data_IF_757209741735
#
_entry.id   IF_757209741735
#
_cell.length_a   1.000
_cell.length_b   1.000
_cell.length_c   1.000
_cell.angle_alpha   90.00
_cell.angle_beta   90.00
_cell.angle_gamma   90.00
#
_symmetry.space_group_name_H-M   'P 1'
#
loop_
_entity.id
_entity.type
_entity.pdbx_description
1 polymer ?
#
# COMPACT_ATOMS: atom_id res chain seq x y z
N UNK A 1 4.23 -3.39 -5.51
CA UNK A 1 4.96 -3.22 -4.82
C UNK A 1 5.74 -2.14 -5.49
N UNK A 2 7.09 -1.21 -4.54
CA UNK A 2 7.39 -0.20 -5.33
C UNK A 2 8.24 -0.58 -6.74
N UNK A 3 8.56 -2.11 -6.72
CA UNK A 3 9.04 -2.56 -7.74
C UNK A 3 8.70 -2.42 -9.03
N UNK A 4 7.34 -2.42 -9.24
CA UNK A 4 6.37 -2.36 -10.29
C UNK A 4 6.91 -1.29 -11.38
N UNK A 5 7.63 -0.02 -11.10
CA UNK A 5 8.04 0.36 -12.22
C UNK A 5 8.64 -0.15 -13.03
N UNK A 6 9.36 -1.23 -12.80
CA UNK A 6 10.72 -1.69 -13.64
C UNK A 6 10.16 -3.00 -13.77
N UNK A 7 9.44 -3.51 -13.75
CA UNK A 7 8.90 -4.94 -14.15
C UNK A 7 7.54 -4.68 -15.46
N UNK A 8 8.17 -5.74 -16.16
CA UNK A 8 7.70 -5.74 -17.61
C UNK A 8 6.01 -6.38 -17.13
N UNK A 9 5.10 -5.90 -18.18
CA UNK A 9 3.55 -6.17 -18.26
C UNK A 9 3.59 -7.44 -17.77
N UNK A 10 4.25 -8.57 -18.37
CA UNK A 10 4.66 -10.29 -18.31
C UNK A 10 4.77 -10.50 -16.80
N UNK A 11 5.83 -9.85 -16.71
CA UNK A 11 6.52 -10.27 -15.46
C UNK A 11 5.48 -9.70 -13.95
N UNK A 12 4.58 -8.36 -14.30
CA UNK A 12 3.77 -8.37 -13.69
C UNK A 12 2.58 -9.43 -13.55
N UNK A 13 2.03 -9.75 -14.54
CA UNK A 13 1.26 -10.58 -14.78
C UNK A 13 1.37 -12.20 -14.03
N UNK A 14 2.67 -12.44 -14.52
CA UNK A 14 3.30 -13.51 -13.75
C UNK A 14 3.24 -13.40 -12.51
N UNK A 15 3.50 -12.65 -11.93
CA UNK A 15 3.76 -12.76 -10.53
C UNK A 15 1.95 -12.52 -9.92
N UNK A 16 0.90 -11.94 -10.17
CA UNK A 16 0.13 -12.08 -9.54
C UNK A 16 -0.63 -13.11 -10.17
N UNK A 17 -0.38 -14.25 -11.11
CA UNK A 17 -1.02 -15.23 -11.48
C UNK A 17 -0.40 -16.19 -10.28
N UNK A 18 0.70 -16.09 -9.95
CA UNK A 18 1.48 -17.24 -8.72
C UNK A 18 0.77 -16.29 -7.51
N UNK A 19 0.94 -15.07 -7.22
CA UNK A 19 0.30 -14.95 -5.81
C UNK A 19 -1.45 -15.75 -5.62
N UNK A 20 -2.16 -15.49 -6.70
CA UNK A 20 -3.56 -16.09 -6.26
C UNK A 20 -3.37 -17.28 -6.29
N UNK A 21 -2.58 -17.93 -7.10
CA UNK A 21 -2.38 -19.59 -7.15
C UNK A 21 -1.99 -19.90 -5.45
N UNK A 22 -0.62 -19.20 -4.86
CA UNK A 22 -0.37 -19.59 -4.01
C UNK A 22 -1.27 -19.33 -2.69
N UNK A 23 -1.79 -18.33 -2.76
CA UNK A 23 -3.24 -17.74 -1.72
C UNK A 23 -3.78 -18.71 -1.87
N UNK A 24 -4.37 -19.42 -2.65
CA UNK A 24 -5.56 -20.14 -2.82
C UNK A 24 -6.70 -20.09 -2.20
N UNK A 25 -7.24 -19.06 -2.24
CA UNK A 25 -8.16 -18.36 -1.52
C UNK A 25 -8.24 -18.26 0.16
N UNK A 26 -6.83 -18.75 0.68
CA UNK A 26 -6.62 -18.24 1.96
C UNK A 26 -7.06 -16.80 2.27
N UNK A 27 -6.29 -16.37 1.74
CA UNK A 27 -6.40 -14.49 1.81
C UNK A 27 -6.94 -14.26 0.34
N UNK A 28 -7.21 -12.90 0.42
CA UNK A 28 -7.27 -11.93 -0.43
C UNK A 28 -6.11 -10.98 -1.22
N UNK A 29 -6.44 -11.11 -1.95
CA UNK A 29 -5.35 -11.09 -3.20
C UNK A 29 -5.40 -9.39 -3.99
N UNK A 30 -4.87 -7.97 -3.99
CA UNK A 30 -5.43 -7.00 -4.00
C UNK A 30 -3.86 -6.84 -5.68
N UNK A 31 -4.02 -6.89 -6.75
CA UNK A 31 -3.37 -6.42 -7.59
C UNK A 31 -2.60 -4.93 -7.80
N UNK A 32 -1.77 -4.86 -7.72
CA UNK A 32 -0.96 -3.44 -7.99
C UNK A 32 -1.07 -2.96 -9.64
N UNK A 33 -2.20 -2.16 -9.87
CA UNK A 33 -2.24 -2.21 -11.91
C UNK A 33 -2.03 -0.72 -12.34
N UNK A 34 -2.49 0.17 -11.09
CA UNK A 34 -2.30 1.47 -11.80
C UNK A 34 -1.13 2.29 -12.35
N UNK A 35 -1.11 2.56 -13.51
CA UNK A 35 -0.29 3.28 -14.17
C UNK A 35 -1.35 4.94 -14.64
N UNK A 36 -0.02 5.55 -14.81
CA UNK A 36 -0.39 7.38 -15.36
C UNK A 36 -0.85 7.14 -16.83
N UNK A 37 -1.59 6.11 -17.34
CA UNK A 37 -2.11 5.94 -18.67
C UNK A 37 -3.28 5.29 -18.25
N UNK A 38 -4.38 5.37 -18.54
CA UNK A 38 -5.73 4.66 -18.25
C UNK A 38 -5.81 3.75 -18.91
N UNK A 39 -5.76 3.92 -20.01
CA UNK A 39 -6.37 2.36 -21.15
C UNK A 39 -4.86 1.26 -21.05
N UNK A 40 -3.91 1.49 -20.56
CA UNK A 40 -3.32 0.56 -20.03
C UNK A 40 -3.43 0.16 -18.69
N UNK A 41 -3.77 1.07 -17.80
CA UNK A 41 -4.22 0.72 -16.25
C UNK A 41 -5.37 -0.39 -16.57
N UNK A 42 -6.38 0.02 -17.56
CA UNK A 42 -7.62 -1.15 -17.60
C UNK A 42 -7.19 -2.34 -18.00
N UNK A 43 -6.21 -2.20 -18.97
CA UNK A 43 -5.87 -3.45 -19.86
C UNK A 43 -5.28 -4.33 -18.24
N UNK A 44 -4.17 -4.05 -17.57
CA UNK A 44 -3.37 -4.61 -16.85
C UNK A 44 -4.67 -5.18 -15.99
N UNK A 45 -5.60 -4.16 -15.12
CA UNK A 45 -6.47 -4.83 -14.47
C UNK A 45 -7.91 -6.00 -14.80
N UNK A 46 -8.50 -5.98 -16.05
CA UNK A 46 -8.85 -6.79 -16.72
C UNK A 46 -8.08 -8.02 -16.10
N UNK A 47 -6.87 -7.92 -17.07
CA UNK A 47 -6.28 -9.65 -17.40
C UNK A 47 -5.89 -9.57 -15.18
N UNK A 48 -5.74 -8.71 -14.52
CA UNK A 48 -5.35 -9.20 -13.03
C UNK A 48 -6.48 -9.85 -12.38
N UNK A 49 -7.81 -9.78 -12.79
CA UNK A 49 -8.95 -10.02 -12.41
C UNK A 49 -9.88 -10.80 -12.78
N UNK A 50 -9.13 -11.04 -14.26
CA UNK A 50 -9.45 -12.81 -14.84
C UNK A 50 -8.49 -14.01 -13.82
N UNK A 51 -7.65 -13.68 -13.66
CA UNK A 51 -6.53 -14.09 -12.94
C UNK A 51 -7.48 -15.01 -11.30
N UNK A 52 -7.84 -14.21 -11.13
CA UNK A 52 -8.53 -14.17 -9.68
C UNK A 52 -8.04 -13.00 -8.61
N UNK A 53 -7.51 -11.96 -9.33
CA UNK A 53 -7.37 -10.59 -8.35
C UNK A 53 -8.53 -10.52 -7.60
N UNK A 54 -9.05 -10.28 -6.06
CA UNK A 54 -9.81 -10.06 -5.32
C UNK A 54 -10.65 -8.77 -5.35
N UNK A 55 -9.39 -7.89 -5.62
CA UNK A 55 -9.29 -6.21 -5.64
C UNK A 55 -8.06 -5.47 -6.77
N UNK A 56 -7.82 -4.59 -7.13
CA UNK A 56 -6.92 -3.81 -7.73
C UNK A 56 -6.49 -2.39 -6.95
N UNK A 57 -5.38 -2.19 -7.11
CA UNK A 57 -4.95 -1.43 -6.46
C UNK A 57 -4.34 -0.01 -7.56
N UNK A 58 -5.04 0.84 -7.44
CA UNK A 58 -4.56 1.72 -8.51
C UNK A 58 -3.67 2.90 -7.97
N UNK A 59 -2.67 2.98 -8.25
CA UNK A 59 -2.02 4.46 -7.83
C UNK A 59 -2.23 5.77 -8.89
N UNK A 60 -2.43 6.99 -7.81
CA UNK A 60 -3.05 8.18 -8.89
C UNK A 60 -1.93 8.34 -9.84
N UNK A 61 -2.00 8.75 -11.57
CA UNK A 61 -1.42 8.76 -12.55
C UNK A 61 -0.38 9.87 -12.00
N UNK A 62 0.85 9.28 -12.69
CA UNK A 62 2.33 9.93 -11.79
C UNK A 62 2.81 10.37 -12.94
N UNK A 63 3.93 12.02 -12.69
CA UNK A 63 4.42 12.35 -13.99
C UNK A 63 3.72 13.36 -14.89
N UNK A 64 2.56 12.81 -15.41
CA UNK A 64 1.20 13.59 -15.88
C UNK A 64 0.21 14.42 -15.08
N UNK A 65 0.71 14.58 -14.15
CA UNK A 65 -0.27 15.43 -12.94
C UNK A 65 -1.30 15.71 -13.59
N UNK A 66 -2.46 14.67 -13.83
CA UNK A 66 -3.98 15.10 -13.49
C UNK A 66 -4.82 15.69 -12.48
N UNK A 67 -5.78 16.46 -13.41
CA UNK A 67 -6.55 17.54 -11.83
C UNK A 67 -7.51 16.14 -11.73
N UNK A 68 -8.34 17.06 -10.75
CA UNK A 68 -8.98 16.16 -9.93
C UNK A 68 -10.05 15.61 -10.71
N UNK A 69 -10.96 16.25 -11.97
CA UNK A 69 -11.90 16.03 -12.65
C UNK A 69 -11.14 14.72 -13.55
N UNK A 70 -10.16 15.01 -14.10
CA UNK A 70 -9.36 13.92 -14.26
C UNK A 70 -9.01 11.93 -13.53
N UNK A 71 -8.84 12.55 -12.15
CA UNK A 71 -8.64 11.13 -11.36
C UNK A 71 -10.58 11.25 -11.34
N UNK A 72 -11.05 11.54 -11.03
CA UNK A 72 -12.69 11.22 -11.13
C UNK A 72 -12.72 10.36 -12.49
N UNK A 73 -12.64 10.70 -13.69
CA UNK A 73 -12.75 10.10 -14.75
C UNK A 73 -11.81 8.86 -14.69
N UNK A 74 -10.56 9.14 -14.73
CA UNK A 74 -9.53 7.63 -14.45
C UNK A 74 -10.11 7.03 -13.45
N UNK A 75 -10.73 6.81 -12.19
CA UNK A 75 -11.29 5.94 -11.23
C UNK A 75 -12.44 5.30 -11.82
N UNK A 76 -13.69 6.40 -11.95
CA UNK A 76 -14.62 5.88 -12.70
C UNK A 76 -14.41 4.94 -13.96
N UNK A 77 -13.86 5.14 -14.91
CA UNK A 77 -13.52 4.18 -16.20
C UNK A 77 -13.08 2.50 -15.46
N UNK A 78 -12.20 2.90 -14.42
CA UNK A 78 -11.86 1.14 -14.32
C UNK A 78 -12.90 0.92 -13.28
N UNK A 79 -13.76 2.00 -12.13
CA UNK A 79 -14.98 0.87 -11.83
C UNK A 79 -15.62 0.80 -12.50
N UNK A 80 -16.77 1.36 -13.41
CA UNK A 80 -17.53 0.97 -14.30
C UNK A 80 -17.07 -0.43 -15.01
N UNK A 81 -15.81 -1.09 -15.43
CA UNK A 81 -15.43 -1.73 -16.47
C UNK A 81 -14.76 -3.00 -15.90
N UNK A 82 -14.72 -2.95 -14.43
CA UNK A 82 -13.77 -4.30 -14.05
C UNK A 82 -14.77 -4.87 -12.92
N UNK A 83 -14.43 -6.01 -13.14
CA UNK A 83 -15.22 -7.53 -12.48
C UNK A 83 -14.96 -7.04 -10.47
N UNK A 84 -14.19 -6.24 -9.84
CA UNK A 84 -13.67 -6.47 -8.63
C UNK A 84 -13.45 -5.18 -8.52
N UNK A 85 -13.65 -4.17 -7.13
CA UNK A 85 -13.51 -3.36 -6.54
C UNK A 85 -12.07 -2.64 -6.59
N UNK A 86 -11.74 -1.54 -6.97
CA UNK A 86 -11.14 -0.36 -7.44
C UNK A 86 -10.46 0.05 -6.15
N UNK A 87 -9.30 -0.27 -5.34
CA UNK A 87 -8.88 0.78 -4.77
C UNK A 87 -7.94 1.89 -4.83
N UNK A 88 -8.05 3.02 -4.68
CA UNK A 88 -7.77 4.01 -4.74
C UNK A 88 -6.13 4.38 -3.91
N UNK A 89 -5.08 4.40 -5.01
CA UNK A 89 -3.60 4.61 -4.21
C UNK A 89 -3.45 6.18 -4.29
N UNK A 90 -3.71 7.02 -3.10
CA UNK A 90 -3.14 8.40 -3.41
C UNK A 90 -1.56 8.37 -2.34
N UNK A 91 -0.38 8.68 -3.00
CA UNK A 91 1.15 8.98 -2.52
C UNK A 91 1.33 10.30 -3.01
N UNK A 92 1.02 11.37 -2.70
CA UNK A 92 1.64 12.36 -3.36
C UNK A 92 2.86 12.76 -3.21
N UNK A 93 3.92 12.21 -3.12
CA UNK A 93 5.65 12.34 -2.62
C UNK A 93 6.17 11.76 -3.22
N UNK A 94 5.46 10.53 -3.81
CA UNK A 94 5.74 9.82 -5.55
C UNK A 94 5.13 9.90 -6.84
N UNK A 95 3.73 10.87 -7.02
CA UNK A 95 2.72 10.68 -7.99
C UNK A 95 3.20 12.30 -8.03
N UNK A 96 3.03 12.59 -7.35
CA UNK A 96 3.09 14.55 -7.70
C UNK A 96 1.61 15.01 -7.62
N UNK A 97 0.53 13.85 -7.21
CA UNK A 97 -0.97 14.36 -7.38
C UNK A 97 -1.34 13.63 -5.86
N UNK A 98 -2.35 14.90 -5.40
CA UNK A 98 -2.78 14.54 -4.60
C UNK A 98 -4.58 14.73 -4.35
N UNK A 99 -5.04 13.50 -3.96
CA UNK A 99 -6.64 13.28 -3.64
C UNK A 99 -6.73 14.03 -3.35
N UNK A 100 -7.79 15.25 -3.19
CA UNK A 100 -8.57 15.83 -2.84
C UNK A 100 -9.78 15.39 -1.59
N UNK A 101 -10.38 15.83 -0.45
CA UNK A 101 -11.26 14.97 -0.15
C UNK A 101 -12.46 15.14 -1.03
N UNK A 102 -12.71 15.83 -1.50
CA UNK A 102 -14.09 16.08 -2.41
C UNK A 102 -13.82 14.77 -3.15
N UNK A 103 -12.58 15.16 -3.80
CA UNK A 103 -12.79 14.02 -4.82
C UNK A 103 -13.09 12.27 -4.51
N UNK A 104 -12.51 12.33 -3.03
CA UNK A 104 -12.57 11.18 -2.61
C UNK A 104 -14.69 10.82 -2.55
N UNK A 105 -15.11 11.98 -1.73
CA UNK A 105 -16.32 11.94 -1.97
C UNK A 105 -17.23 11.58 -2.87
N UNK A 106 -16.66 12.56 -4.32
CA UNK A 106 -17.36 11.91 -5.64
C UNK A 106 -17.30 10.30 -5.78
N UNK A 107 -16.05 9.82 -5.54
CA UNK A 107 -15.80 8.39 -6.00
C UNK A 107 -16.28 7.08 -4.81
N UNK A 108 -16.25 8.33 -3.51
CA UNK A 108 -17.01 6.98 -2.38
C UNK A 108 -18.52 6.64 -3.06
N UNK A 109 -19.32 7.09 -3.71
CA UNK A 109 -20.65 7.49 -4.31
C UNK A 109 -20.60 6.45 -5.54
N UNK A 110 -19.69 5.37 -5.75
CA UNK A 110 -18.96 4.63 -7.02
C UNK A 110 -19.55 2.92 -5.89
N UNK A 111 -20.03 2.43 -6.33
CA UNK A 111 -20.40 0.93 -5.81
C UNK A 111 -18.95 -0.09 -5.79
N UNK A 112 -18.17 0.29 -6.96
CA UNK A 112 -17.10 -0.97 -7.03
C UNK A 112 -15.48 0.15 -7.04
N UNK A 113 -15.76 1.28 -6.42
CA UNK A 113 -14.99 2.00 -5.40
C UNK A 113 -14.90 1.27 -4.40
N UNK A 114 -13.67 0.68 -3.70
CA UNK A 114 -13.41 -0.62 -2.59
C UNK A 114 -12.73 0.15 -1.41
N UNK A 115 -12.40 1.40 -1.70
CA UNK A 115 -11.69 2.29 -0.71
C UNK A 115 -10.26 3.18 -1.28
N UNK A 116 -9.81 3.54 -0.31
CA UNK A 116 -8.60 4.01 -0.31
C UNK A 116 -7.51 4.03 0.19
N UNK A 117 -5.99 3.88 -0.09
CA UNK A 117 -4.93 3.40 0.70
C UNK A 117 -4.29 4.61 0.66
N UNK A 118 -5.00 5.39 2.07
CA UNK A 118 -3.82 6.72 2.09
C UNK A 118 -2.32 6.70 2.55
N UNK A 119 -1.45 7.19 1.80
CA UNK A 119 -0.06 7.66 2.18
C UNK A 119 0.47 8.89 1.89
N UNK A 120 -0.24 10.14 2.12
CA UNK A 120 0.12 11.46 1.87
C UNK A 120 1.00 11.91 3.15
N UNK A 121 0.88 10.86 4.53
CA UNK A 121 1.89 11.19 5.85
C UNK A 121 0.72 12.38 6.91
N UNK A 122 -0.48 12.48 6.01
CA UNK A 122 -1.33 13.14 7.06
C UNK A 122 -2.49 12.91 7.81
N UNK A 123 -2.50 12.93 9.02
CA UNK A 123 -3.35 12.72 10.14
C UNK A 123 -4.79 13.62 9.43
N UNK A 124 -3.86 14.83 9.27
CA UNK A 124 -5.47 15.40 9.67
C UNK A 124 -6.34 15.48 8.04
N UNK A 125 -5.74 14.63 7.29
CA UNK A 125 -6.46 14.41 5.66
C UNK A 125 -7.05 13.29 5.98
N UNK A 126 -6.44 12.24 6.49
CA UNK A 126 -7.34 11.24 6.80
C UNK A 126 -8.42 11.63 7.62
N UNK A 127 -8.52 12.11 8.58
CA UNK A 127 -9.38 12.64 9.33
C UNK A 127 -10.62 13.24 8.51
N UNK A 128 -10.18 13.97 7.50
CA UNK A 128 -11.53 15.05 6.53
C UNK A 128 -11.75 13.79 5.91
N UNK A 129 -10.99 12.85 5.16
CA UNK A 129 -11.83 11.88 4.38
C UNK A 129 -12.63 11.06 4.54
N UNK A 130 -12.49 10.82 6.30
CA UNK A 130 -13.23 9.87 7.12
C UNK A 130 -14.43 10.38 7.58
N UNK A 131 -14.40 12.13 7.64
CA UNK A 131 -15.60 12.68 8.23
C UNK A 131 -16.35 12.75 6.48
N UNK A 132 -15.82 12.91 5.97
CA UNK A 132 -16.73 13.45 4.64
C UNK A 132 -17.03 12.24 3.64
N UNK A 133 -16.14 10.82 3.74
CA UNK A 133 -17.21 9.59 3.48
C UNK A 133 -17.65 8.35 3.91
N UNK A 134 -17.38 8.33 5.39
CA UNK A 134 -17.61 7.43 6.33
C UNK A 134 -17.20 5.82 6.03
N UNK A 135 -18.11 4.96 5.89
CA UNK A 135 -17.90 3.69 5.40
C UNK A 135 -18.04 3.50 4.14
N UNK A 136 -18.51 4.63 3.32
CA UNK A 136 -18.92 4.16 1.64
C UNK A 136 -17.59 4.52 1.38
N UNK A 137 -16.37 4.94 1.78
CA UNK A 137 -15.00 4.98 1.50
C UNK A 137 -13.86 4.32 2.70
N UNK A 138 -13.80 3.02 2.83
CA UNK A 138 -12.97 2.32 3.70
C UNK A 138 -11.42 2.98 3.21
N UNK A 139 -10.79 3.53 4.24
CA UNK A 139 -9.58 4.34 4.60
C UNK A 139 -8.38 2.76 5.52
N UNK A 140 -7.28 2.85 4.45
CA UNK A 140 -6.18 1.97 5.12
C UNK A 140 -4.92 2.77 5.05
N UNK A 141 -4.34 2.79 5.79
CA UNK A 141 -2.50 3.79 6.03
C UNK A 141 -1.83 3.05 5.04
N UNK A 142 -1.37 3.85 4.40
CA UNK A 142 -0.31 3.34 3.02
C UNK A 142 1.10 3.59 4.04
N UNK A 143 0.99 3.97 5.22
CA UNK A 143 1.97 4.51 6.12
C UNK A 143 2.60 3.82 7.45
N UNK A 144 3.40 2.82 7.76
CA UNK A 144 3.91 2.13 8.89
C UNK A 144 3.29 3.25 10.26
N UNK A 145 4.47 4.09 9.92
CA UNK A 145 4.42 4.79 10.99
C UNK A 145 3.00 5.80 11.56
N UNK A 146 2.03 5.91 10.64
CA UNK A 146 0.68 5.85 11.16
C UNK A 146 -0.70 4.81 11.03
N UNK A 147 -0.09 3.68 11.58
CA UNK A 147 -0.80 2.02 11.40
C UNK A 147 -1.84 2.81 12.42
N UNK A 148 -1.52 2.95 13.75
CA UNK A 148 -2.01 3.38 14.74
C UNK A 148 -3.50 4.65 14.87
N UNK A 149 -2.15 5.72 14.41
CA UNK A 149 -3.22 7.28 14.27
C UNK A 149 -4.05 7.11 13.78
N UNK A 150 -4.35 6.51 12.60
CA UNK A 150 -5.16 6.39 11.74
C UNK A 150 -6.16 5.31 11.92
N UNK A 151 -5.72 4.30 12.35
CA UNK A 151 -6.87 3.17 13.04
C UNK A 151 -7.57 4.05 14.29
N UNK A 152 -6.81 4.61 14.71
CA UNK A 152 -7.50 5.47 16.00
C UNK A 152 -9.02 6.60 15.65
N UNK A 153 -8.59 6.81 14.61
CA UNK A 153 -10.29 7.50 13.91
C UNK A 153 -10.69 6.79 13.34
N UNK A 154 -10.75 5.26 12.74
CA UNK A 154 -11.59 4.44 12.27
C UNK A 154 -11.32 4.21 10.70
N UNK A 155 -9.84 3.97 10.46
CA UNK A 155 -9.46 3.50 9.11
C UNK A 155 -9.14 2.35 9.20
N UNK A 156 -9.62 1.15 8.41
CA UNK A 156 -9.51 -0.07 8.38
C UNK A 156 -8.45 -1.14 8.51
N UNK A 157 -6.92 -0.38 8.53
CA UNK A 157 -5.90 -1.43 8.14
C UNK A 157 -4.94 -0.84 7.78
N UNK A 158 -3.66 -1.67 7.44
CA UNK A 158 -2.58 -0.71 6.89
C UNK A 158 -1.84 -1.68 5.75
N UNK A 159 -1.85 -0.91 4.04
CA UNK A 159 -1.25 -1.79 3.44
C UNK A 159 0.63 -1.53 3.82
N UNK A 160 1.19 -2.20 3.95
CA UNK A 160 2.30 -1.45 4.98
C UNK A 160 3.52 -2.16 4.15
N UNK A 161 4.81 -1.99 3.99
CA UNK A 161 5.99 -2.42 3.83
C UNK A 161 6.70 -3.08 5.62
N UNK A 162 6.24 -2.95 6.59
CA UNK A 162 6.86 -3.97 7.79
C UNK A 162 6.16 -4.85 7.84
N UNK A 163 5.05 -4.94 7.09
CA UNK A 163 4.47 -6.39 6.94
C UNK A 163 5.12 -7.51 6.28
N UNK A 164 6.43 -7.12 5.50
CA UNK A 164 6.88 -8.18 4.39
C UNK A 164 8.35 -8.71 5.73
N UNK A 165 8.57 -8.13 6.83
CA UNK A 165 9.70 -8.44 7.92
C UNK A 165 9.30 -9.04 9.03
N UNK A 166 7.91 -8.62 9.15
CA UNK A 166 7.18 -8.59 10.61
C UNK A 166 5.56 -8.68 11.02
N UNK A 167 5.27 -9.97 9.70
CA UNK A 167 3.60 -9.69 9.01
C UNK A 167 3.02 -10.39 10.79
N UNK A 168 3.54 -10.94 11.86
CA UNK A 168 2.68 -11.22 12.96
C UNK A 168 2.79 -9.88 13.66
N UNK A 169 4.15 -9.14 14.24
CA UNK A 169 3.54 -7.91 14.96
C UNK A 169 2.60 -7.44 13.94
N UNK A 170 3.10 -6.23 12.84
CA UNK A 170 1.76 -6.02 12.30
C UNK A 170 0.57 -6.22 12.22
N UNK A 171 0.65 -7.70 12.27
CA UNK A 171 -1.13 -8.07 12.31
C UNK A 171 -2.03 -7.84 13.85
N UNK A 172 -0.97 -8.11 14.69
CA UNK A 172 -1.31 -8.04 16.37
C UNK A 172 -1.24 -6.75 16.57
N UNK A 173 -0.45 -5.50 16.44
CA UNK A 173 -0.91 -4.29 16.38
C UNK A 173 -2.07 -3.78 15.68
N UNK A 174 -2.93 -4.31 14.74
CA UNK A 174 -4.04 -4.17 13.66
C UNK A 174 -5.42 -4.44 14.73
N UNK A 175 -4.82 -6.12 14.96
CA UNK A 175 -5.61 -6.35 15.61
C UNK A 175 -6.21 -5.73 16.66
N UNK A 176 -5.25 -5.64 17.93
CA UNK A 176 -5.49 -4.42 19.00
C UNK A 176 -6.05 -3.24 18.96
N UNK A 177 -5.91 -2.97 17.70
CA UNK A 177 -6.96 -1.46 17.57
C UNK A 177 -8.04 -1.90 17.09
N UNK A 178 -8.57 -2.96 16.33
CA UNK A 178 -9.85 -3.15 16.17
C UNK A 178 -10.35 -3.63 17.23
N UNK A 179 -10.56 -4.41 18.65
CA UNK A 179 -10.61 -4.59 19.58
C UNK A 179 -10.53 -3.45 20.38
N UNK A 180 -10.11 -2.40 19.59
CA UNK A 180 -10.33 -1.00 21.00
C UNK A 180 -9.15 -0.49 22.23
N UNK A 181 -8.20 -1.66 22.11
CA UNK A 181 -7.11 -1.70 22.69
C UNK A 181 -6.17 -1.27 21.76
N UNK A 182 -6.28 0.60 22.40
CA UNK A 182 -5.05 1.09 21.96
C UNK A 182 -3.69 1.67 22.55
N UNK A 183 -4.01 1.22 23.22
CA UNK A 183 -2.94 1.66 24.65
C UNK A 183 -1.96 0.45 24.14
N UNK A 184 -2.30 -0.94 24.08
CA UNK A 184 -1.14 -1.94 23.62
C UNK A 184 -0.95 -2.08 22.42
N UNK A 185 -1.72 -1.05 21.31
CA UNK A 185 -1.48 -0.68 19.88
C UNK A 185 -0.31 -0.02 19.82
N UNK A 186 -0.38 1.02 20.53
CA UNK A 186 0.18 2.16 20.88
C UNK A 186 2.01 2.00 21.64
N UNK A 187 2.17 0.97 22.51
CA UNK A 187 3.25 0.23 22.46
C UNK A 187 4.36 -0.58 21.47
N UNK A 188 3.08 -1.33 20.77
CA UNK A 188 3.61 -1.87 19.75
C UNK A 188 4.18 -1.06 18.46
N UNK A 189 3.43 0.16 18.69
CA UNK A 189 4.02 1.14 17.21
C UNK A 189 5.17 1.80 17.64
N UNK A 190 4.86 2.29 19.33
CA UNK A 190 6.03 3.13 19.42
C UNK A 190 7.21 1.89 19.14
N UNK A 191 7.40 0.79 20.08
CA UNK A 191 8.55 -0.89 20.04
C UNK A 191 8.89 -0.62 18.31
N UNK A 192 8.01 -0.64 17.29
CA UNK A 192 8.49 -1.27 16.09
C UNK A 192 8.83 0.24 15.19
N UNK A 193 8.73 1.61 15.80
CA UNK A 193 9.30 2.67 15.14
C UNK A 193 10.95 2.63 14.76
N UNK A 194 12.17 2.24 15.09
CA UNK A 194 12.76 2.40 15.19
C UNK A 194 12.95 1.01 13.92
N UNK A 195 12.44 0.26 13.66
CA UNK A 195 12.78 -0.77 12.52
C UNK A 195 11.84 -0.25 11.08
N UNK A 196 11.08 0.83 11.13
CA UNK A 196 9.82 1.50 10.22
C UNK A 196 11.35 2.28 10.08
N UNK A 197 11.50 3.15 10.87
CA UNK A 197 12.26 4.10 10.13
C UNK A 197 13.92 3.28 9.30
N UNK A 198 14.18 2.43 9.90
CA UNK A 198 15.14 1.67 9.16
C UNK A 198 14.92 1.48 7.75
N UNK A 199 13.83 0.69 7.96
CA UNK A 199 12.63 0.24 6.49
C UNK A 199 12.28 1.30 5.70
N UNK A 200 12.99 2.51 6.13
CA UNK A 200 12.60 4.02 5.16
C UNK A 200 13.67 4.87 4.76
N UNK A 201 14.86 3.93 5.54
CA UNK A 201 16.12 5.42 5.74
C UNK A 201 16.69 5.58 4.27
N UNK A 202 16.44 4.64 3.12
CA UNK A 202 16.53 5.40 2.08
C UNK A 202 14.97 4.64 1.13
N UNK A 203 14.64 4.99 -0.24
CA UNK A 203 13.53 4.88 -1.36
C UNK A 203 13.09 3.27 -1.14
N UNK A 204 11.92 2.95 -0.45
CA UNK A 204 10.95 1.52 -0.89
C UNK A 204 10.87 1.18 -1.89
N UNK A 205 11.89 0.23 -2.34
CA UNK A 205 11.46 -0.96 -1.49
C UNK A 205 13.75 -1.56 -1.24
N UNK A 206 14.01 -0.64 -1.60
CA UNK A 206 15.69 -1.09 -1.60
C UNK A 206 15.87 -1.43 0.11
N UNK A 207 15.55 -1.11 1.42
CA UNK A 207 15.58 -1.39 2.41
C UNK A 207 14.91 -2.36 3.29
N UNK A 208 13.90 -2.40 2.65
CA UNK A 208 12.94 -4.10 2.66
C UNK A 208 13.69 -4.95 1.70
N UNK A 209 13.61 -5.22 1.03
CA UNK A 209 14.73 -5.85 0.09
C UNK A 209 16.25 -6.50 0.80
N UNK A 210 16.83 -5.75 1.27
CA UNK A 210 17.45 -5.98 2.19
C UNK A 210 17.02 -6.72 3.47
N UNK A 211 16.28 -5.99 3.99
CA UNK A 211 16.13 -6.89 5.40
C UNK A 211 15.49 -8.38 4.81
N UNK A 212 14.44 -8.15 4.19
CA UNK A 212 14.70 -9.83 3.76
C UNK A 212 15.65 -10.50 3.71
N UNK A 213 16.67 -10.04 2.35
CA UNK A 213 17.70 -10.75 2.28
C UNK A 213 18.67 -10.94 3.42
N UNK A 214 19.16 -10.40 4.19
CA UNK A 214 19.30 -10.41 6.16
C UNK A 214 18.60 -11.83 7.05
N UNK A 215 17.20 -11.48 7.16
CA UNK A 215 16.04 -13.24 7.36
C UNK A 215 16.65 -14.20 6.80
N UNK A 216 17.69 -14.49 5.71
CA UNK A 216 17.51 -15.43 4.30
C UNK A 216 16.21 -15.62 3.41
N UNK A 217 15.27 -14.42 3.43
CA UNK A 217 14.50 -14.60 2.27
C UNK A 217 15.02 -13.59 1.22
N UNK A 218 15.31 -14.69 0.04
CA UNK A 218 15.91 -14.32 -1.40
C UNK A 218 14.47 -13.73 -2.05
N UNK A 219 15.09 -12.21 -1.98
CA UNK A 219 14.13 -10.91 -2.36
C UNK A 219 15.20 -10.07 -3.79
N UNK A 220 16.08 -10.79 -4.07
CA UNK A 220 17.07 -10.42 -5.12
C UNK A 220 17.60 -8.80 -4.92
N UNK A 221 18.19 -8.50 -5.50
CA UNK A 221 18.92 -6.40 -5.74
C UNK A 221 17.53 -5.91 -6.59
N UNK A 222 17.04 -4.72 -5.79
CA UNK A 222 16.56 -4.00 -6.86
C UNK A 222 16.99 -3.93 -8.09
N UNK A 223 15.92 -3.52 -9.25
CA UNK A 223 16.82 -2.74 -10.62
C UNK A 223 16.86 -1.18 -10.76
N UNK A 224 17.44 -1.28 -11.83
CA UNK A 224 17.94 0.63 -11.84
C UNK A 224 16.39 0.83 -12.21
N UNK A 225 16.14 2.48 -11.67
CA UNK A 225 17.43 3.35 -11.25
C UNK A 225 17.69 2.77 -10.01
N UNK A 226 17.20 1.85 -9.36
CA UNK A 226 17.37 1.52 -7.74
C UNK A 226 18.30 1.11 -7.53
N UNK A 227 19.23 1.48 -6.44
CA UNK A 227 20.83 0.78 -6.27
C UNK A 227 20.31 -0.18 -4.70
N UNK A 228 21.30 -0.92 -4.80
CA UNK A 228 21.38 -1.60 -3.24
C UNK A 228 21.31 -0.32 -2.11
N UNK A 229 20.80 -0.88 -0.88
CA UNK A 229 21.08 -0.24 0.27
C UNK A 229 22.53 0.60 0.57
N UNK A 230 22.55 1.05 0.68
CA UNK A 230 23.86 2.03 1.19
C UNK A 230 24.45 1.50 2.41
N UNK A 231 26.04 1.63 2.89
CA UNK A 231 27.01 0.48 3.78
C UNK A 231 26.52 1.18 4.61
N UNK A 232 25.85 3.01 4.66
CA UNK A 232 26.21 3.60 6.09
C UNK A 232 24.36 3.22 6.66
N UNK A 233 23.72 3.08 5.73
CA UNK A 233 22.08 2.59 6.33
C UNK A 233 22.25 1.05 7.22
N UNK A 234 23.02 0.22 6.66
CA UNK A 234 22.91 -1.22 7.12
C UNK A 234 23.05 -1.31 8.38
N UNK A 235 24.10 -0.68 9.35
CA UNK A 235 24.25 -1.11 10.67
C UNK A 235 22.87 -1.07 11.55
N UNK A 236 22.40 0.14 10.87
CA UNK A 236 21.27 0.37 11.63
C UNK A 236 19.99 -0.63 11.23
N UNK A 237 19.89 -0.96 9.95
CA UNK A 237 19.04 -1.70 9.63
C UNK A 237 19.03 -2.99 10.70
N UNK A 238 20.39 -3.45 10.49
CA UNK A 238 20.23 -4.87 11.14
C UNK A 238 20.32 -5.01 12.42
N UNK A 239 20.63 -4.02 12.84
CA UNK A 239 20.28 -3.59 14.46
C UNK A 239 18.56 -3.31 15.33
N UNK A 240 18.07 -2.61 14.21
CA UNK A 240 16.75 -2.75 14.40
C UNK A 240 15.80 -4.09 13.95
N UNK A 241 15.78 -4.97 12.91
CA UNK A 241 15.54 -6.18 12.57
C UNK A 241 15.99 -6.83 14.03
N UNK A 242 16.90 -7.44 14.56
CA UNK A 242 17.47 -7.76 15.78
C UNK A 242 16.82 -7.41 16.95
N UNK A 243 16.43 -6.24 17.23
CA UNK A 243 16.00 -5.69 18.66
C UNK A 243 14.18 -6.09 18.50
N UNK A 244 13.58 -6.44 17.11
CA UNK A 244 12.32 -6.47 17.02
C UNK A 244 12.26 -7.72 15.94
N UNK A 245 12.09 -8.72 16.96
CA UNK A 245 12.41 -10.46 16.79
C UNK A 245 10.84 -10.69 16.04
N UNK A 246 10.43 -11.32 15.16
CA UNK A 246 8.58 -11.97 15.55
C UNK A 246 8.72 -12.95 16.38
N UNK A 247 7.00 -13.00 16.61
CA UNK A 247 7.02 -13.37 17.86
C UNK A 247 6.81 -14.92 17.64
#
# INVERSE_FOLDING_TARGET
SSDLSTMTDNEKLALIAHTVQYCAGRCKVIAGTGTNDTAHSLQLSRVAASMGADAVLMVTPYYNKCTQAGLIAHYTAAADTLPCPVIVYNVPSRTGVDVSVETCRVLAGHPNIGGIKEASGSVPKAAHILDACGDELPVWSGNDDLTVPLLSLGAKGVISVLSNVRPKRTLQMVRACQAGDYAAAGRMQVALTPLIDALFSEINPIPVKQALSLMGIPAGLPRLPLTPLSATHLPALEQALSAAPEP
#
